data_IF_502253404933
#
_entry.id   IF_502253404933
#
_cell.length_a   1.000
_cell.length_b   1.000
_cell.length_c   1.000
_cell.angle_alpha   90.00
_cell.angle_beta   90.00
_cell.angle_gamma   90.00
#
_symmetry.space_group_name_H-M   'P 1'
#
loop_
_entity.id
_entity.type
_entity.pdbx_description
1 polymer ?
#
# COMPACT_ATOMS: atom_id res chain seq x y z
N UNK A 1 -27.79 21.92 -7.23
CA UNK A 1 -27.27 20.53 -7.47
C UNK A 1 -25.61 20.67 -7.57
N UNK A 2 -25.39 21.66 -8.57
CA UNK A 2 -23.60 22.09 -8.13
C UNK A 2 -22.94 22.31 -6.86
N UNK A 3 -23.28 22.69 -6.06
CA UNK A 3 -22.84 22.98 -4.42
C UNK A 3 -22.49 21.23 -3.96
N UNK A 4 -23.61 20.43 -4.10
CA UNK A 4 -23.34 19.37 -3.34
C UNK A 4 -22.18 18.51 -3.48
N UNK A 5 -22.20 18.45 -5.44
CA UNK A 5 -21.79 17.94 -5.57
C UNK A 5 -19.54 18.48 -5.65
N UNK A 6 -19.45 19.90 -5.28
CA UNK A 6 -18.11 20.67 -4.77
C UNK A 6 -18.07 20.24 -3.25
N UNK A 7 -18.80 20.13 -2.42
CA UNK A 7 -18.38 19.65 -1.26
C UNK A 7 -18.33 18.28 -0.77
N UNK A 8 -18.93 17.55 -2.16
CA UNK A 8 -19.03 15.86 -1.62
C UNK A 8 -17.26 15.60 -2.24
N UNK A 9 -16.99 16.29 -3.67
CA UNK A 9 -15.41 16.37 -4.26
C UNK A 9 -13.97 16.89 -2.98
N UNK A 10 -14.72 17.59 -2.36
CA UNK A 10 -13.55 18.35 -1.08
C UNK A 10 -13.42 17.11 -0.23
N UNK A 11 -14.95 16.67 0.42
CA UNK A 11 -15.11 15.60 1.47
C UNK A 11 -13.80 14.94 0.92
N UNK A 12 -14.25 13.89 -0.15
CA UNK A 12 -13.41 12.76 -0.93
C UNK A 12 -12.00 13.25 -0.89
N UNK A 13 -11.63 14.67 -1.25
CA UNK A 13 -9.78 14.35 -1.65
C UNK A 13 -9.62 14.52 0.16
N UNK A 14 -10.12 15.26 0.89
CA UNK A 14 -9.40 15.36 2.70
C UNK A 14 -9.38 13.79 2.77
N UNK A 15 -10.79 13.23 2.72
CA UNK A 15 -10.38 11.71 3.29
C UNK A 15 -9.13 10.99 2.44
N UNK A 16 -8.76 11.13 1.71
CA UNK A 16 -7.76 10.72 1.08
C UNK A 16 -6.35 11.31 2.16
N UNK A 17 -6.31 12.71 1.86
CA UNK A 17 -4.83 13.39 1.55
C UNK A 17 -4.67 13.11 3.83
N UNK A 18 -5.92 12.89 4.36
CA UNK A 18 -5.39 13.02 5.70
C UNK A 18 -4.59 11.58 6.45
N UNK A 19 -5.28 10.16 5.86
CA UNK A 19 -4.04 9.08 5.91
C UNK A 19 -2.67 9.16 5.71
N UNK A 20 -2.39 9.80 4.37
CA UNK A 20 -1.16 9.90 3.87
C UNK A 20 -0.53 11.01 4.65
N UNK A 21 -1.21 12.20 5.03
CA UNK A 21 0.10 13.09 5.96
C UNK A 21 -0.18 12.16 7.39
N UNK A 22 -0.64 11.26 7.96
CA UNK A 22 -0.05 10.40 8.86
C UNK A 22 1.14 9.35 8.51
N UNK A 23 0.84 8.77 7.53
CA UNK A 23 2.10 7.85 6.99
C UNK A 23 3.29 7.85 7.68
N UNK A 24 3.82 9.24 7.14
CA UNK A 24 5.39 9.48 7.66
C UNK A 24 5.25 9.84 8.81
N UNK A 25 4.46 10.03 10.14
CA UNK A 25 4.48 10.28 11.31
C UNK A 25 5.03 9.07 11.73
N UNK A 26 4.11 7.88 11.61
CA UNK A 26 4.22 6.60 11.47
C UNK A 26 5.44 5.87 11.34
N UNK A 27 5.98 5.83 10.29
CA UNK A 27 7.11 5.09 9.96
C UNK A 27 8.36 5.64 10.54
N UNK A 28 8.48 7.14 10.78
CA UNK A 28 9.28 7.75 11.77
C UNK A 28 9.58 7.39 13.23
N UNK A 29 8.08 6.78 13.78
CA UNK A 29 8.06 7.12 14.93
C UNK A 29 8.03 4.95 15.24
N UNK A 30 7.62 4.48 14.06
CA UNK A 30 7.63 2.72 14.00
C UNK A 30 9.38 2.79 14.38
N UNK A 31 10.15 3.18 13.99
CA UNK A 31 11.87 3.13 13.64
C UNK A 31 12.47 3.70 14.97
N UNK A 32 11.53 4.74 15.40
CA UNK A 32 12.50 4.92 16.32
C UNK A 32 11.95 4.34 17.77
N UNK A 33 10.93 3.69 17.95
CA UNK A 33 10.69 2.55 18.73
C UNK A 33 10.90 1.13 18.87
N UNK A 34 11.19 1.12 17.80
CA UNK A 34 11.65 -0.39 17.85
C UNK A 34 12.73 -1.04 18.33
N UNK A 35 13.73 0.00 18.96
CA UNK A 35 14.69 -0.31 20.33
C UNK A 35 14.19 -0.85 21.61
N UNK A 36 12.73 0.11 21.93
CA UNK A 36 12.17 -0.54 23.02
C UNK A 36 11.11 -1.12 23.18
N UNK A 37 10.24 -1.25 22.40
CA UNK A 37 8.87 -1.91 22.03
C UNK A 37 8.83 -2.59 20.53
N UNK A 38 9.63 -3.64 20.47
CA UNK A 38 9.76 -4.42 19.23
C UNK A 38 8.27 -4.53 18.32
N UNK A 39 7.48 -5.00 19.53
CA UNK A 39 5.79 -5.28 19.31
C UNK A 39 4.91 -4.64 18.66
N UNK A 40 5.49 -3.50 19.08
CA UNK A 40 4.63 -2.09 19.16
C UNK A 40 5.24 -1.55 17.41
N UNK A 41 6.27 -1.89 17.18
CA UNK A 41 6.91 -1.43 15.99
C UNK A 41 5.95 -2.16 15.13
N UNK A 42 5.73 -3.47 15.23
CA UNK A 42 4.86 -4.26 13.84
C UNK A 42 3.78 -3.48 13.55
N UNK A 43 2.91 -3.24 14.87
CA UNK A 43 1.49 -2.67 14.39
C UNK A 43 1.60 -1.26 13.72
N UNK A 44 2.44 -0.41 14.17
CA UNK A 44 2.66 1.07 13.76
C UNK A 44 3.34 0.79 12.73
N UNK A 45 4.28 -0.31 11.88
CA UNK A 45 4.85 -0.03 10.40
C UNK A 45 3.29 -0.59 9.76
N UNK A 46 3.39 -1.60 10.21
CA UNK A 46 1.62 -2.22 9.31
C UNK A 46 0.55 -1.33 9.28
N UNK A 47 0.55 -0.49 10.07
CA UNK A 47 -0.60 0.83 9.97
C UNK A 47 -0.09 1.86 9.15
N UNK A 48 0.75 1.94 9.27
CA UNK A 48 1.73 2.98 8.41
C UNK A 48 1.75 2.74 6.88
N UNK A 49 1.79 1.77 6.73
CA UNK A 49 1.47 1.13 4.95
C UNK A 49 0.25 1.17 5.11
N UNK A 50 -1.09 0.81 5.37
CA UNK A 50 -2.37 0.51 5.28
C UNK A 50 -2.28 2.02 4.97
N UNK A 51 -2.38 3.13 5.80
CA UNK A 51 -2.73 4.63 5.84
C UNK A 51 -2.30 4.70 4.41
N UNK A 52 -1.52 4.93 4.25
CA UNK A 52 -1.07 5.12 2.64
C UNK A 52 -1.66 4.46 1.86
N UNK A 53 -1.80 3.07 1.77
CA UNK A 53 -2.42 2.80 0.82
C UNK A 53 -4.01 3.05 1.09
N UNK A 54 -4.92 3.15 1.62
CA UNK A 54 -6.42 3.52 1.75
C UNK A 54 -6.35 4.66 1.29
N UNK A 55 -5.43 5.89 1.40
CA UNK A 55 -5.03 7.46 1.22
C UNK A 55 -5.27 7.66 -0.45
N UNK A 56 -4.02 6.47 -0.82
CA UNK A 56 -3.73 6.60 -2.26
C UNK A 56 -4.75 5.52 -3.15
N UNK A 57 -5.75 4.34 -2.64
CA UNK A 57 -6.53 3.53 -3.69
C UNK A 57 -8.13 4.76 -3.31
N UNK A 58 -8.44 5.38 -1.90
CA UNK A 58 -9.64 5.91 -2.02
C UNK A 58 -9.51 7.29 -2.80
N UNK A 59 -8.25 7.70 -2.97
CA UNK A 59 -8.22 8.70 -3.68
C UNK A 59 -7.83 8.83 -5.63
N UNK A 60 -8.39 7.24 -6.38
CA UNK A 60 -8.17 6.35 -7.06
C UNK A 60 -9.67 6.02 -7.53
N UNK A 61 -10.76 6.06 -6.24
CA UNK A 61 -11.93 5.25 -6.77
C UNK A 61 -12.81 5.46 -8.11
N UNK A 62 -13.15 6.98 -8.39
CA UNK A 62 -13.53 7.53 -9.51
C UNK A 62 -13.12 7.32 -10.72
N UNK A 63 -11.56 6.91 -10.67
CA UNK A 63 -11.16 6.53 -11.63
C UNK A 63 -11.60 5.01 -11.81
N UNK A 64 -11.61 4.09 -10.66
CA UNK A 64 -11.78 2.80 -10.46
C UNK A 64 -13.19 1.81 -10.73
N UNK A 65 -14.19 3.18 -10.20
CA UNK A 65 -15.61 2.73 -9.86
C UNK A 65 -16.59 3.63 -10.75
N UNK A 66 -15.64 4.24 -11.63
CA UNK A 66 -16.44 5.51 -12.33
C UNK A 66 -18.01 6.53 -11.48
N UNK A 67 -17.67 6.28 -10.68
CA UNK A 67 -18.14 7.09 -9.78
C UNK A 67 -17.78 7.72 -8.06
N UNK A 68 -18.00 9.05 -8.15
CA UNK A 68 -17.54 9.86 -6.90
C UNK A 68 -18.33 9.14 -5.03
N UNK A 69 -17.14 8.98 -4.47
CA UNK A 69 -17.56 8.45 -3.44
C UNK A 69 -18.47 9.35 -2.45
N UNK A 70 -19.25 8.97 -1.75
CA UNK A 70 -20.93 9.79 -1.04
C UNK A 70 -19.97 10.15 0.17
N UNK A 71 -19.69 11.46 0.48
CA UNK A 71 -19.70 11.95 1.93
C UNK A 71 -19.35 11.29 2.87
N UNK A 72 -20.45 10.70 3.62
CA UNK A 72 -20.32 9.93 4.39
C UNK A 72 -19.90 8.76 4.17
N UNK A 73 -19.38 8.00 3.29
CA UNK A 73 -18.18 6.65 3.15
C UNK A 73 -17.06 7.83 3.43
N UNK A 74 -16.69 8.60 2.82
CA UNK A 74 -15.44 8.87 3.08
C UNK A 74 -14.72 9.93 4.45
N UNK A 75 -16.14 10.50 5.19
CA UNK A 75 -15.57 10.34 6.74
C UNK A 75 -15.29 9.20 7.16
N UNK A 76 -16.15 7.70 6.89
CA UNK A 76 -16.04 6.70 7.55
C UNK A 76 -14.81 6.28 7.34
N UNK A 77 -14.09 6.22 6.06
CA UNK A 77 -12.92 5.94 5.72
C UNK A 77 -11.51 6.74 6.51
N UNK A 78 -12.01 8.46 6.54
CA UNK A 78 -10.80 8.97 7.16
C UNK A 78 -10.72 8.58 8.56
N UNK A 79 -12.18 8.75 9.39
CA UNK A 79 -12.16 8.52 10.64
C UNK A 79 -12.00 7.61 11.28
N UNK A 80 -12.01 6.27 10.73
CA UNK A 80 -11.74 5.07 10.73
C UNK A 80 -10.47 4.44 10.72
N UNK A 81 -9.91 4.91 9.84
CA UNK A 81 -8.08 5.22 9.75
C UNK A 81 -7.56 6.07 10.79
N UNK A 82 -7.96 7.28 10.98
CA UNK A 82 -7.15 8.14 12.07
C UNK A 82 -7.45 7.68 13.25
N UNK A 83 -8.49 7.25 13.84
CA UNK A 83 -9.12 6.93 14.82
C UNK A 83 -8.53 5.14 15.38
N UNK A 84 -8.52 3.99 14.09
CA UNK A 84 -7.75 3.01 14.39
C UNK A 84 -6.17 3.43 14.59
N UNK A 85 -5.85 3.97 13.56
CA UNK A 85 -4.37 4.67 13.60
C UNK A 85 -3.82 5.18 15.79
N UNK A 86 -4.39 6.16 15.69
CA UNK A 86 -4.83 6.41 17.32
C UNK A 86 -4.65 5.81 18.59
N UNK A 87 -5.66 4.80 17.83
CA UNK A 87 -5.95 3.29 19.07
C UNK A 87 -4.63 2.46 19.25
N UNK A 88 -4.11 2.33 17.90
CA UNK A 88 -3.01 1.30 17.53
C UNK A 88 -2.13 1.69 18.73
N UNK A 89 -1.86 3.38 19.16
CA UNK A 89 -0.72 3.85 19.80
C UNK A 89 -0.43 4.02 21.00
N UNK A 90 -1.73 4.12 21.28
CA UNK A 90 -2.66 4.18 23.10
C UNK A 90 -3.32 2.90 23.44
N UNK A 91 -3.21 1.85 22.81
CA UNK A 91 -4.14 1.07 22.86
C UNK A 91 -4.27 -0.26 22.35
N UNK A 92 -3.15 -0.56 21.43
CA UNK A 92 -2.89 -1.56 20.57
C UNK A 92 -3.52 -2.93 21.41
N UNK A 93 -3.66 -3.29 22.42
CA UNK A 93 -4.41 -5.04 23.22
C UNK A 93 -5.20 -4.69 23.00
N UNK A 94 -6.29 -3.88 22.74
CA UNK A 94 -7.65 -3.76 22.35
C UNK A 94 -8.13 -3.95 21.08
N UNK A 95 -9.74 -4.80 20.96
CA UNK A 95 -9.87 -4.81 20.11
C UNK A 95 -10.77 -3.55 19.41
N UNK A 96 -10.74 -2.15 19.88
CA UNK A 96 -11.03 -1.03 19.48
C UNK A 96 -10.69 -0.58 18.16
N UNK A 97 -9.44 -0.41 17.94
CA UNK A 97 -8.32 -0.31 16.65
C UNK A 97 -8.94 -0.99 15.41
N UNK A 98 -9.33 -2.17 15.66
CA UNK A 98 -9.96 -3.36 14.98
C UNK A 98 -11.20 -2.44 14.42
N UNK A 99 -12.33 -2.68 15.26
CA UNK A 99 -13.60 -1.83 15.11
C UNK A 99 -13.38 -0.51 13.84
N UNK A 100 -12.44 0.03 14.31
CA UNK A 100 -12.18 1.19 13.66
C UNK A 100 -11.91 1.40 11.81
N UNK A 101 -10.84 0.10 11.63
CA UNK A 101 -10.27 -0.30 10.56
C UNK A 101 -10.96 -0.67 9.77
N UNK A 102 -12.48 -1.77 10.72
CA UNK A 102 -13.13 -2.32 10.04
C UNK A 102 -14.41 -1.51 9.34
N UNK A 103 -14.63 -0.42 10.28
CA UNK A 103 -15.92 0.60 9.67
C UNK A 103 -15.38 1.35 8.39
N UNK A 104 -13.57 1.72 7.91
CA UNK A 104 -12.99 2.06 7.08
C UNK A 104 -13.48 1.20 5.89
N UNK A 105 -12.71 -0.03 6.21
CA UNK A 105 -12.67 -1.13 5.26
C UNK A 105 -14.47 -1.40 4.85
N UNK A 106 -15.05 -1.78 5.48
CA UNK A 106 -16.52 -1.84 5.18
C UNK A 106 -17.32 -0.37 4.12
N UNK A 107 -17.05 0.55 4.87
CA UNK A 107 -17.14 2.13 4.04
C UNK A 107 -16.30 1.74 2.61
N UNK A 108 -15.16 1.41 2.79
CA UNK A 108 -14.71 1.50 1.45
C UNK A 108 -15.20 0.28 0.13
N UNK A 109 -15.51 -0.76 1.01
CA UNK A 109 -15.86 -2.07 0.21
C UNK A 109 -17.50 -1.70 -0.62
N UNK A 110 -18.55 -0.70 0.35
CA UNK A 110 -19.66 -0.31 -0.12
C UNK A 110 -19.50 0.57 -1.02
N UNK A 111 -18.72 1.01 -1.61
CA UNK A 111 -18.41 2.20 -2.59
C UNK A 111 -17.87 1.61 -3.83
N UNK A 112 -17.21 0.16 -3.81
CA UNK A 112 -17.01 -0.32 -5.05
C UNK A 112 -18.17 -1.54 -4.59
N UNK A 113 -18.94 -1.84 -4.11
CA UNK A 113 -19.92 -2.62 -4.41
C UNK A 113 -20.68 -1.86 -5.36
N UNK A 114 -21.26 -0.61 -5.08
CA UNK A 114 -22.15 -0.17 -5.31
C UNK A 114 -21.54 0.10 -7.44
N UNK A 115 -20.89 0.12 -7.53
CA UNK A 115 -20.39 0.52 -8.80
C UNK A 115 -18.84 0.22 -9.54
N UNK A 116 -17.94 -0.41 -8.87
CA UNK A 116 -17.01 -0.71 -8.91
C UNK A 116 -16.70 -2.33 -9.10
N UNK A 117 -17.76 -3.06 -9.07
CA UNK A 117 -17.34 -4.18 -9.05
C UNK A 117 -17.72 -4.60 -10.88
N UNK A 118 -17.02 -5.33 -11.68
CA UNK A 118 -17.42 -5.62 -13.40
C UNK A 118 -16.38 -6.74 -13.65
N UNK A 119 -16.94 -7.10 -14.83
CA UNK A 119 -16.37 -7.58 -15.86
C UNK A 119 -15.16 -6.99 -17.01
N UNK A 120 -15.08 -5.50 -16.96
CA UNK A 120 -14.09 -5.11 -17.64
C UNK A 120 -12.93 -5.10 -17.21
N UNK A 121 -11.82 -4.88 -18.23
CA UNK A 121 -10.55 -4.65 -17.54
C UNK A 121 -10.14 -3.61 -16.53
N UNK A 122 -11.07 -2.64 -16.35
CA UNK A 122 -11.41 -1.17 -15.60
C UNK A 122 -11.94 -1.76 -14.74
N UNK A 123 -12.79 -2.48 -14.45
CA UNK A 123 -13.65 -3.36 -12.79
C UNK A 123 -13.03 -4.32 -12.19
N UNK A 124 -12.50 -5.34 -13.13
CA UNK A 124 -12.53 -6.69 -12.71
C UNK A 124 -11.60 -6.88 -11.60
N UNK A 125 -10.14 -5.90 -11.60
CA UNK A 125 -9.28 -5.94 -10.50
C UNK A 125 -9.66 -5.07 -9.21
N UNK A 126 -10.85 -4.73 -9.30
CA UNK A 126 -11.32 -3.86 -7.92
C UNK A 126 -11.89 -5.62 -6.98
N UNK A 127 -11.87 -6.26 -7.63
CA UNK A 127 -12.34 -7.84 -6.56
C UNK A 127 -11.33 -8.17 -5.62
N UNK A 128 -9.79 -7.79 -6.09
CA UNK A 128 -8.67 -8.26 -5.03
C UNK A 128 -8.89 -6.86 -3.92
N UNK A 129 -9.08 -5.46 -4.62
CA UNK A 129 -8.91 -4.43 -3.61
C UNK A 129 -10.20 -4.47 -2.59
N UNK A 130 -11.70 -5.16 -3.01
CA UNK A 130 -12.73 -5.39 -2.06
C UNK A 130 -12.04 -6.92 -1.03
N UNK A 131 -11.58 -8.03 -1.42
CA UNK A 131 -11.35 -8.91 -0.84
C UNK A 131 -10.45 -8.51 -0.09
N UNK A 132 -8.99 -7.66 -0.06
CA UNK A 132 -8.40 -7.47 0.52
C UNK A 132 -8.93 -6.83 1.74
N UNK A 133 -9.99 -5.97 1.38
CA UNK A 133 -10.82 -4.88 2.46
C UNK A 133 -11.27 -5.75 3.23
N UNK A 134 -12.17 -6.73 3.00
CA UNK A 134 -12.97 -7.76 3.61
C UNK A 134 -11.97 -8.45 4.88
N UNK A 135 -10.61 -8.87 4.17
CA UNK A 135 -9.81 -9.74 4.78
C UNK A 135 -9.42 -8.91 6.57
N UNK A 136 -9.57 -7.70 6.49
CA UNK A 136 -9.26 -6.73 7.43
C UNK A 136 -9.76 -7.05 8.38
N UNK A 137 -11.54 -7.62 8.59
CA UNK A 137 -12.14 -8.41 9.27
C UNK A 137 -11.63 -9.41 10.12
N UNK A 138 -10.87 -10.24 9.99
CA UNK A 138 -9.94 -11.22 10.75
C UNK A 138 -8.83 -10.93 11.11
N UNK A 139 -8.31 -9.96 11.66
CA UNK A 139 -7.65 -9.17 12.52
C UNK A 139 -7.48 -9.41 13.59
N UNK A 140 -8.77 -10.04 14.36
CA UNK A 140 -8.79 -10.71 15.69
C UNK A 140 -8.13 -11.88 15.98
N UNK A 141 -8.04 -13.11 14.29
CA UNK A 141 -7.22 -14.19 14.39
C UNK A 141 -5.95 -13.63 14.06
N UNK A 142 -5.98 -12.61 13.18
CA UNK A 142 -4.45 -12.86 12.52
C UNK A 142 -3.40 -11.75 12.61
N UNK A 143 -4.01 -11.06 13.93
CA UNK A 143 -3.14 -10.08 14.19
C UNK A 143 -3.00 -8.58 12.74
N UNK A 144 -1.85 -8.28 13.39
CA UNK A 144 -1.79 -7.11 12.08
C UNK A 144 -1.28 -7.74 10.92
N UNK A 145 -1.10 -8.86 10.39
CA UNK A 145 -0.94 -9.36 9.56
C UNK A 145 -2.28 -9.27 8.23
N UNK A 146 -3.49 -9.41 9.35
CA UNK A 146 -4.91 -9.22 8.86
C UNK A 146 -4.80 -7.70 8.11
N UNK A 147 -4.31 -6.79 8.53
CA UNK A 147 -3.88 -5.31 7.96
C UNK A 147 -3.51 -5.16 7.09
N UNK A 148 -2.28 -6.17 6.56
CA UNK A 148 -1.59 -5.63 5.36
C UNK A 148 -2.50 -6.67 3.89
N UNK A 149 -3.28 -7.12 4.24
CA UNK A 149 -4.06 -7.82 3.13
C UNK A 149 -4.86 -6.86 2.18
N UNK A 150 -4.97 -5.53 2.26
CA UNK A 150 -5.70 -4.29 2.00
C UNK A 150 -4.55 -3.77 0.94
N UNK A 151 -3.19 -3.66 1.26
CA UNK A 151 -2.30 -3.02 1.20
C UNK A 151 -1.43 -4.22 0.04
N UNK A 152 -1.73 -5.01 0.38
CA UNK A 152 -0.85 -5.99 -1.16
C UNK A 152 -2.40 -6.14 -2.22
N UNK A 153 -3.59 -7.20 -1.79
CA UNK A 153 -4.40 -6.80 -2.57
C UNK A 153 -4.50 -5.38 -4.05
N UNK A 154 -4.76 -4.47 -3.18
CA UNK A 154 -4.34 -3.04 -3.98
C UNK A 154 -3.41 -3.05 -4.79
N UNK A 155 -2.19 -3.20 -4.13
CA UNK A 155 -1.05 -2.99 -5.46
C UNK A 155 -1.00 -4.33 -6.21
N UNK A 156 -1.55 -5.45 -5.96
CA UNK A 156 -1.54 -6.26 -7.50
C UNK A 156 -2.81 -5.87 -8.25
N UNK A 157 -3.84 -5.19 -7.60
CA UNK A 157 -4.82 -4.33 -8.34
C UNK A 157 -4.47 -3.36 -9.77
N UNK A 158 -3.79 -2.46 -9.11
CA UNK A 158 -2.58 -1.24 -9.83
C UNK A 158 -1.86 -2.03 -10.82
N UNK A 159 -1.12 -3.01 -10.59
CA UNK A 159 -0.02 -3.94 -11.85
C UNK A 159 -0.86 -4.24 -12.64
N UNK A 160 -1.87 -5.31 -12.53
CA UNK A 160 -2.90 -5.69 -13.12
C UNK A 160 -3.31 -4.73 -14.38
N UNK A 161 -3.53 -3.87 -13.50
CA UNK A 161 -4.11 -2.20 -14.23
C UNK A 161 -2.98 -1.69 -15.55
N UNK A 162 -2.41 -1.49 -14.88
CA UNK A 162 -0.88 -0.75 -15.83
C UNK A 162 0.08 -1.46 -16.62
N UNK A 163 0.39 -2.38 -15.99
CA UNK A 163 1.51 -3.36 -16.70
C UNK A 163 1.06 -3.73 -18.46
N UNK A 164 -0.09 -4.72 -18.16
CA UNK A 164 -0.26 -4.95 -19.65
C UNK A 164 -0.79 -4.25 -20.65
N UNK A 165 -1.33 -2.83 -19.92
CA UNK A 165 -1.29 -1.67 -21.04
C UNK A 165 -0.56 -1.61 -21.69
N UNK A 166 0.84 -1.04 -20.72
CA UNK A 166 1.54 -0.56 -21.20
C UNK A 166 2.74 -1.77 -22.67
N UNK A 167 2.75 -3.03 -22.37
CA UNK A 167 3.09 -3.92 -23.15
C UNK A 167 2.30 -4.46 -24.47
N UNK A 168 1.19 -3.79 -24.29
CA UNK A 168 0.40 -5.09 -24.95
C UNK A 168 -0.26 -6.31 -24.44
N UNK A 169 0.10 -6.93 -23.27
CA UNK A 169 -0.06 -8.19 -23.24
C UNK A 169 -1.59 -8.29 -22.57
N UNK A 170 -2.42 -9.34 -22.93
CA UNK A 170 -3.60 -9.26 -22.88
C UNK A 170 -4.22 -10.02 -21.18
N UNK A 171 -4.31 -9.95 -20.42
CA UNK A 171 -4.76 -10.22 -19.11
C UNK A 171 -6.40 -10.58 -19.39
N UNK A 172 -6.53 -11.75 -18.90
CA UNK A 172 -7.86 -12.08 -19.58
C UNK A 172 -8.80 -11.74 -17.54
N UNK A 173 -10.08 -11.84 -17.37
CA UNK A 173 -10.69 -11.49 -16.71
C UNK A 173 -10.48 -12.77 -15.64
N UNK A 174 -10.82 -14.24 -16.72
CA UNK A 174 -10.21 -15.12 -15.68
C UNK A 174 -8.95 -15.53 -15.21
N UNK A 175 -7.48 -14.82 -15.36
CA UNK A 175 -6.46 -14.65 -14.90
C UNK A 175 -6.72 -13.54 -13.59
N UNK A 176 -7.62 -12.80 -13.24
CA UNK A 176 -7.57 -12.08 -12.34
C UNK A 176 -8.51 -12.57 -11.72
N UNK A 177 -9.37 -13.90 -12.05
CA UNK A 177 -10.09 -14.21 -10.67
C UNK A 177 -9.04 -15.30 -10.73
N UNK A 178 -8.81 -16.11 -10.86
CA UNK A 178 -7.61 -17.28 -10.53
C UNK A 178 -6.57 -16.57 -9.87
N UNK A 179 -5.82 -15.38 -9.91
CA UNK A 179 -4.95 -14.61 -8.68
C UNK A 179 -5.96 -14.27 -7.58
N UNK A 180 -7.08 -13.78 -7.61
CA UNK A 180 -7.81 -13.78 -6.26
C UNK A 180 -7.82 -14.97 -5.79
N UNK A 181 -8.49 -15.60 -6.30
CA UNK A 181 -8.73 -17.38 -5.64
C UNK A 181 -7.28 -17.85 -5.03
N UNK A 182 -6.18 -17.39 -5.69
CA UNK A 182 -4.93 -17.76 -4.79
C UNK A 182 -4.49 -16.89 -3.91
N UNK A 183 -5.00 -15.96 -3.84
CA UNK A 183 -5.06 -14.83 -2.82
C UNK A 183 -6.13 -14.94 -1.22
N UNK A 184 -6.50 -15.52 -1.94
CA UNK A 184 -8.18 -15.95 -0.78
C UNK A 184 -7.60 -17.25 -0.35
N UNK A 185 -6.98 -18.13 -0.94
CA UNK A 185 -6.76 -19.37 -0.12
C UNK A 185 -5.41 -19.36 0.09
N UNK A 186 -4.37 -17.91 0.02
CA UNK A 186 -3.52 -18.16 0.99
C UNK A 186 -3.44 -17.55 2.32
N UNK A 187 -4.60 -16.77 2.38
CA UNK A 187 -5.17 -16.27 3.14
C UNK A 187 -6.21 -16.97 4.67
N UNK A 188 -6.50 -17.71 3.91
CA UNK A 188 -7.44 -18.68 4.50
C UNK A 188 -6.49 -19.68 5.18
N UNK A 189 -5.30 -20.02 4.77
CA UNK A 189 -4.11 -20.69 5.01
C UNK A 189 -3.75 -19.85 6.36
N UNK A 190 -3.54 -19.18 5.95
CA UNK A 190 -3.09 -17.71 7.15
C UNK A 190 -4.02 -18.02 8.35
N UNK A 191 -5.47 -17.95 8.47
CA UNK A 191 -6.62 -18.13 9.27
C UNK A 191 -6.90 -19.25 10.23
N UNK A 192 -6.69 -20.55 9.24
CA UNK A 192 -7.15 -21.84 9.56
C UNK A 192 -5.72 -22.50 10.19
N UNK A 193 -4.66 -22.44 9.78
CA UNK A 193 -3.12 -22.73 10.20
C UNK A 193 -2.34 -22.13 10.81
N UNK A 194 -2.40 -21.10 10.68
CA UNK A 194 -1.61 -19.38 11.61
C UNK A 194 -0.03 -20.00 10.80
N UNK A 195 -0.43 -20.14 9.13
CA UNK A 195 1.31 -20.35 8.70
C UNK A 195 1.09 -18.78 7.82
N UNK A 196 2.42 -17.82 8.37
CA UNK A 196 2.12 -16.36 8.21
C UNK A 196 3.32 -16.05 6.48
N UNK A 197 3.96 -17.35 6.43
CA UNK A 197 4.82 -17.32 4.96
C UNK A 197 3.73 -17.70 4.38
N UNK A 198 2.18 -17.63 4.19
CA UNK A 198 1.67 -17.94 3.16
C UNK A 198 0.99 -16.76 2.58
N UNK A 199 1.69 -15.30 3.19
CA UNK A 199 1.36 -14.55 3.14
C UNK A 199 2.08 -13.81 1.43
N UNK A 200 3.12 -14.62 1.38
CA UNK A 200 4.10 -14.24 0.54
C UNK A 200 3.79 -15.19 -1.02
N UNK A 201 2.79 -16.11 -1.03
CA UNK A 201 2.25 -16.63 -2.04
C UNK A 201 2.02 -15.67 -2.90
N UNK A 202 1.00 -14.98 -2.71
CA UNK A 202 0.22 -14.10 -3.99
C UNK A 202 1.15 -13.28 -4.15
N UNK A 203 2.75 -12.44 -3.27
CA UNK A 203 3.59 -11.83 -3.56
C UNK A 203 4.38 -12.65 -4.68
N UNK A 204 4.97 -13.76 -4.72
CA UNK A 204 5.54 -14.18 -5.20
C UNK A 204 4.67 -15.05 -6.75
N UNK A 205 3.42 -15.02 -6.65
CA UNK A 205 3.07 -15.52 -8.13
C UNK A 205 2.54 -14.32 -9.04
N UNK A 206 2.77 -13.28 -8.32
CA UNK A 206 2.40 -11.91 -9.29
C UNK A 206 3.02 -11.31 -10.23
N UNK A 207 4.44 -11.63 -10.30
CA UNK A 207 5.08 -11.04 -11.49
C UNK A 207 5.06 -12.65 -12.25
N UNK A 208 4.45 -13.73 -12.34
CA UNK A 208 4.60 -14.69 -13.11
C UNK A 208 3.79 -14.36 -14.33
N UNK A 209 2.41 -13.60 -13.42
CA UNK A 209 1.57 -13.32 -14.58
C UNK A 209 1.48 -11.83 -15.01
N UNK A 210 2.69 -11.12 -14.86
CA UNK A 210 2.69 -9.62 -14.86
C UNK A 210 4.20 -9.93 -16.28
N UNK A 211 3.69 -8.52 -16.85
CA UNK A 211 4.65 -8.94 -18.36
C UNK A 211 6.20 -8.19 -17.60
N UNK A 212 7.40 -8.55 -17.90
CA UNK A 212 8.56 -7.70 -17.83
C UNK A 212 8.80 -6.24 -18.39
N UNK A 213 9.85 -5.58 -17.99
CA UNK A 213 9.95 -3.97 -18.56
C UNK A 213 11.53 -4.77 -18.26
N UNK A 214 11.89 -3.93 -20.01
CA UNK A 214 13.91 -3.40 -19.53
C UNK A 214 13.58 -2.06 -19.02
N UNK A 215 14.32 -1.40 -19.02
CA UNK A 215 15.07 -0.31 -18.32
C UNK A 215 14.18 1.19 -19.49
N UNK A 216 14.33 2.54 -19.33
CA UNK A 216 13.67 3.31 -19.77
C UNK A 216 13.06 4.11 -19.33
N UNK A 217 12.43 4.12 -18.57
CA UNK A 217 11.46 4.99 -17.80
C UNK A 217 11.17 4.25 -16.02
N UNK A 218 10.88 5.24 -15.22
CA UNK A 218 11.00 5.25 -13.63
C UNK A 218 10.25 3.86 -13.32
N UNK A 219 9.15 4.20 -13.96
CA UNK A 219 7.89 2.69 -13.75
C UNK A 219 8.27 1.51 -14.08
N UNK A 220 8.44 1.25 -14.91
CA UNK A 220 9.13 0.16 -15.88
C UNK A 220 10.86 -0.45 -14.72
N UNK A 221 11.66 0.36 -14.53
CA UNK A 221 12.60 -0.41 -13.29
C UNK A 221 12.16 -0.43 -12.07
N UNK A 222 11.46 0.41 -11.49
CA UNK A 222 10.97 0.05 -10.48
C UNK A 222 9.96 -1.01 -10.47
N UNK A 223 9.04 -1.38 -11.25
CA UNK A 223 8.23 -2.22 -11.39
C UNK A 223 9.09 -3.56 -11.54
N UNK A 224 10.06 -3.60 -12.50
CA UNK A 224 10.98 -4.37 -12.72
C UNK A 224 11.83 -5.22 -11.65
N UNK A 225 12.13 -3.77 -10.71
CA UNK A 225 12.87 -5.15 -9.21
C UNK A 225 11.65 -5.25 -8.44
N UNK A 226 11.08 -4.08 -8.25
CA UNK A 226 10.26 -5.08 -7.17
C UNK A 226 9.37 -6.20 -7.64
N UNK A 227 9.52 -6.73 -9.04
CA UNK A 227 8.81 -7.93 -9.24
C UNK A 227 10.08 -9.00 -8.78
N UNK A 228 11.50 -8.68 -9.40
CA UNK A 228 13.02 -9.56 -8.76
C UNK A 228 12.42 -9.86 -7.03
N UNK A 229 12.28 -8.54 -6.41
CA UNK A 229 12.10 -8.86 -4.81
C UNK A 229 10.89 -10.00 -4.85
N UNK A 230 9.68 -9.70 -4.91
CA UNK A 230 8.55 -10.58 -5.02
C UNK A 230 9.11 -11.98 -5.27
N UNK A 231 9.93 -12.24 -6.56
CA UNK A 231 10.00 -13.75 -7.27
C UNK A 231 10.95 -14.37 -5.87
N UNK A 232 11.76 -13.43 -5.45
CA UNK A 232 12.95 -13.56 -4.23
C UNK A 232 12.20 -14.47 -2.84
N UNK A 233 11.54 -13.26 -2.56
CA UNK A 233 10.59 -13.84 -1.07
C UNK A 233 10.35 -15.14 -0.93
N UNK A 234 9.86 -16.03 -1.68
CA UNK A 234 9.65 -17.22 -1.34
C UNK A 234 10.36 -18.21 -1.31
N UNK A 235 11.25 -18.58 -2.37
CA UNK A 235 12.68 -19.04 -1.74
C UNK A 235 13.31 -18.84 -0.85
N UNK A 236 13.61 -17.31 -0.66
CA UNK A 236 14.59 -16.61 0.74
C UNK A 236 13.59 -17.27 2.22
N UNK A 237 12.65 -17.83 1.98
CA UNK A 237 12.08 -18.40 3.79
C UNK A 237 12.96 -19.62 3.90
N UNK A 238 13.32 -20.28 2.96
CA UNK A 238 14.16 -21.37 3.22
C UNK A 238 15.65 -21.46 3.91
N UNK A 239 15.95 -20.08 3.75
CA UNK A 239 17.55 -19.95 4.14
C UNK A 239 17.88 -18.51 5.26
N UNK A 240 16.76 -17.44 4.88
CA UNK A 240 16.70 -16.19 5.82
C UNK A 240 15.35 -16.41 6.70
N UNK A 241 15.61 -15.79 7.69
CA UNK A 241 14.49 -15.15 8.52
C UNK A 241 13.35 -14.80 8.50
N UNK A 242 12.25 -15.26 8.80
CA UNK A 242 10.86 -14.41 8.35
C UNK A 242 10.99 -12.80 8.64
N UNK A 243 11.60 -12.36 9.19
CA UNK A 243 11.78 -10.89 10.07
C UNK A 243 12.82 -10.44 8.44
N UNK A 244 13.34 -10.84 7.82
CA UNK A 244 14.07 -10.26 6.89
C UNK A 244 13.81 -10.73 5.73
N UNK A 245 12.65 -11.41 5.63
CA UNK A 245 12.30 -12.04 4.21
C UNK A 245 10.94 -11.16 3.91
N UNK A 246 9.91 -10.62 4.98
CA UNK A 246 8.96 -10.26 5.16
C UNK A 246 9.19 -8.12 4.78
N UNK A 247 10.71 -8.39 5.56
CA UNK A 247 11.15 -6.73 5.20
C UNK A 247 11.19 -6.74 3.93
N UNK A 248 12.23 -7.67 3.28
CA UNK A 248 12.13 -7.55 1.78
C UNK A 248 10.79 -7.92 0.73
N UNK A 249 9.89 -8.42 1.53
CA UNK A 249 8.85 -8.44 1.00
C UNK A 249 7.91 -6.65 1.00
N UNK A 250 7.93 -6.11 2.06
CA UNK A 250 7.38 -4.72 2.30
C UNK A 250 8.13 -3.69 1.88
N UNK A 251 9.15 -3.85 1.64
CA UNK A 251 10.20 -2.60 1.59
C UNK A 251 10.50 -2.62 -0.06
N UNK A 252 11.21 -4.01 -0.93
CA UNK A 252 11.70 -4.31 -1.93
C UNK A 252 10.03 -4.53 -2.92
N UNK A 253 9.63 -4.96 -2.38
CA UNK A 253 8.21 -5.36 -3.28
C UNK A 253 7.27 -4.27 -2.92
N UNK A 254 7.02 -4.26 -1.76
CA UNK A 254 5.46 -3.18 -1.67
C UNK A 254 5.93 -1.78 -1.76
N UNK A 255 7.12 -1.52 -1.40
CA UNK A 255 7.06 0.62 -1.04
C UNK A 255 8.02 0.21 -2.09
N UNK A 256 8.95 -0.41 -3.06
CA UNK A 256 9.33 0.18 -4.44
C UNK A 256 8.16 0.32 -5.28
N UNK A 257 7.20 -0.65 -5.50
CA UNK A 257 6.15 -0.59 -6.27
C UNK A 257 5.28 0.66 -6.15
N UNK A 258 5.33 1.05 -5.14
CA UNK A 258 4.70 2.09 -4.82
C UNK A 258 5.10 3.83 -5.09
N UNK A 259 6.18 3.53 -4.82
CA UNK A 259 7.22 4.51 -5.27
C UNK A 259 7.40 4.87 -7.12
N UNK A 260 7.35 4.12 -7.60
CA UNK A 260 7.37 3.78 -8.77
C UNK A 260 6.11 3.99 -9.18
N UNK A 261 4.78 3.40 -9.23
CA UNK A 261 3.62 3.59 -9.61
C UNK A 261 3.06 4.90 -8.92
N UNK A 262 3.27 5.06 -7.74
CA UNK A 262 2.68 6.42 -7.34
C UNK A 262 3.33 8.39 -7.30
N UNK A 263 4.86 8.25 -7.25
CA UNK A 263 5.60 8.71 -7.42
C UNK A 263 5.45 9.81 -8.74
N UNK A 264 5.54 9.12 -9.73
CA UNK A 264 5.38 9.59 -11.37
C UNK A 264 3.23 9.58 -11.55
N UNK A 265 2.99 8.27 -10.83
CA UNK A 265 1.34 8.57 -11.20
C UNK A 265 0.42 9.02 -10.31
N UNK A 266 0.94 9.64 -9.00
CA UNK A 266 0.22 11.22 -9.08
C UNK A 266 -0.20 11.79 -9.41
N UNK A 267 0.39 11.90 -10.78
CA UNK A 267 -0.13 12.62 -12.35
C UNK A 267 -0.83 11.69 -13.00
N UNK A 268 -2.25 11.73 -13.47
CA UNK A 268 -3.18 12.75 -12.92
C UNK A 268 -4.62 12.15 -12.41
N UNK A 269 -4.96 11.99 -11.25
CA UNK A 269 -6.59 12.28 -10.79
C UNK A 269 -6.68 13.53 -10.87
N UNK A 270 -7.77 14.37 -10.71
CA UNK A 270 -8.38 15.65 -10.84
C UNK A 270 -7.45 16.64 -9.51
N UNK A 271 -7.06 15.85 -8.68
CA UNK A 271 -6.62 16.03 -7.17
C UNK A 271 -5.11 16.53 -7.49
N UNK A 272 -3.84 15.78 -8.27
CA UNK A 272 -2.57 16.47 -8.10
C UNK A 272 -2.04 16.29 -9.10
N UNK A 273 -2.83 17.55 -9.97
CA UNK A 273 -2.16 17.99 -11.14
C UNK A 273 -1.09 19.11 -11.05
N UNK A 274 -1.72 20.13 -9.87
CA UNK A 274 -0.98 20.96 -8.54
C UNK A 274 0.26 20.62 -8.14
N UNK A 275 0.77 19.11 -7.72
CA UNK A 275 1.77 18.98 -6.91
C UNK A 275 3.13 19.05 -7.76
N UNK A 276 4.03 19.68 -7.15
CA UNK A 276 5.36 19.60 -7.93
C UNK A 276 5.87 18.17 -8.20
N UNK A 277 5.87 18.14 -9.50
CA UNK A 277 6.33 16.89 -10.07
C UNK A 277 7.98 16.84 -9.65
N UNK A 278 8.14 15.68 -9.27
CA UNK A 278 9.23 15.27 -8.47
C UNK A 278 10.50 14.48 -9.80
N UNK A 279 11.55 15.61 -9.85
CA UNK A 279 11.97 15.16 -11.27
C UNK A 279 12.52 13.86 -11.10
N UNK A 280 12.90 13.35 -12.78
CA UNK A 280 13.15 11.92 -12.73
C UNK A 280 14.05 11.88 -11.73
N UNK A 281 15.69 12.60 -11.36
CA UNK A 281 16.74 12.34 -10.73
C UNK A 281 15.79 11.98 -9.66
N UNK A 282 14.82 13.01 -8.88
CA UNK A 282 14.42 12.63 -7.55
C UNK A 282 13.99 11.06 -7.33
N UNK A 283 13.40 10.89 -8.09
CA UNK A 283 12.33 9.58 -8.12
C UNK A 283 13.39 8.48 -8.25
N UNK A 284 14.51 8.60 -9.10
CA UNK A 284 15.48 7.62 -8.71
C UNK A 284 16.29 7.73 -7.75
N UNK A 285 16.46 8.31 -7.28
CA UNK A 285 17.20 8.75 -5.93
C UNK A 285 16.39 8.00 -4.52
N UNK A 286 15.30 8.17 -4.81
CA UNK A 286 14.30 7.56 -3.89
C UNK A 286 14.26 5.79 -3.78
N UNK A 287 14.12 5.82 -5.15
CA UNK A 287 14.06 4.39 -5.68
C UNK A 287 14.63 3.43 -5.37
N UNK A 288 16.32 4.28 -5.94
CA UNK A 288 17.51 3.82 -5.36
C UNK A 288 17.68 3.45 -3.53
N UNK A 289 17.18 4.42 -3.17
CA UNK A 289 17.47 4.14 -1.53
C UNK A 289 16.29 3.53 -1.30
N UNK A 290 15.28 3.17 -1.66
CA UNK A 290 14.18 1.76 -0.95
C UNK A 290 14.96 0.39 -1.21
N UNK A 291 15.57 0.29 -2.29
CA UNK A 291 16.17 -1.02 -3.44
C UNK A 291 16.96 -1.17 -2.19
N UNK A 292 18.28 -0.01 -2.18
CA UNK A 292 19.44 -0.28 -0.82
C UNK A 292 18.59 -0.65 0.48
N UNK A 293 17.61 0.38 1.21
CA UNK A 293 17.03 -0.52 2.32
C UNK A 293 16.58 -1.72 2.22
N UNK A 294 16.06 -2.23 1.19
CA UNK A 294 15.31 -3.35 1.34
C UNK A 294 16.34 -4.76 1.59
N UNK A 295 17.48 -4.57 0.51
CA UNK A 295 18.72 -5.35 0.67
C UNK A 295 19.29 -5.21 2.01
N UNK A 296 19.26 -3.98 2.32
CA UNK A 296 20.41 -4.05 3.66
C UNK A 296 19.83 -4.42 4.71
N UNK A 297 17.77 -4.30 4.91
CA UNK A 297 17.86 -4.79 6.22
C UNK A 297 17.77 -6.86 5.62
N UNK A 298 17.44 -6.92 4.44
CA UNK A 298 17.48 -8.46 4.25
C UNK A 298 19.00 -9.29 5.17
N UNK A 299 19.92 -8.74 4.21
CA UNK A 299 21.11 -8.79 4.76
C UNK A 299 21.94 -9.08 6.22
N UNK A 300 20.66 -7.48 6.91
CA UNK A 300 20.91 -7.80 8.38
C UNK A 300 20.41 -9.31 8.87
N UNK A 301 19.86 -10.23 8.44
CA UNK A 301 19.52 -11.64 9.22
C UNK A 301 19.87 -12.56 8.89
N UNK A 302 21.58 -12.18 8.19
CA UNK A 302 22.46 -13.40 7.90
C UNK A 302 23.88 -12.65 8.48
N UNK A 303 23.74 -11.75 9.44
CA UNK A 303 24.79 -11.21 9.63
C UNK A 303 24.59 -10.18 11.13
N UNK A 304 25.17 -9.81 12.09
CA UNK A 304 24.47 -9.52 13.13
C UNK A 304 24.83 -8.12 13.13
N UNK A 305 25.09 -7.13 11.84
CA UNK A 305 25.39 -6.29 11.46
C UNK A 305 24.62 -5.08 12.01
N UNK A 306 24.52 -5.08 12.96
CA UNK A 306 23.50 -4.14 13.64
C UNK A 306 23.68 -2.98 12.90
N UNK A 307 24.79 -2.41 12.11
CA UNK A 307 24.68 -1.10 11.41
C UNK A 307 23.93 -1.08 9.89
N UNK A 308 23.84 -2.45 9.46
CA UNK A 308 23.09 -2.63 8.59
C UNK A 308 21.08 -2.17 8.28
N UNK A 309 20.88 -2.80 9.49
CA UNK A 309 19.88 -2.03 10.11
C UNK A 309 19.77 -0.98 10.29
N UNK A 310 20.51 -0.18 10.97
CA UNK A 310 20.49 1.38 11.27
C UNK A 310 20.32 2.23 10.11
N UNK A 311 21.47 2.11 8.64
CA UNK A 311 21.53 2.19 7.80
C UNK A 311 20.37 2.24 6.98
N UNK A 312 19.54 1.23 6.86
CA UNK A 312 18.04 1.05 6.42
C UNK A 312 16.91 1.98 7.00
N UNK A 313 16.89 2.15 8.47
CA UNK A 313 16.42 2.93 8.54
C UNK A 313 16.25 4.64 8.65
N UNK A 314 18.03 4.91 8.68
CA UNK A 314 18.45 6.31 8.51
C UNK A 314 17.26 6.27 6.97
N UNK A 315 17.74 5.25 5.80
CA UNK A 315 17.63 5.14 4.30
C UNK A 315 15.45 5.91 4.47
N UNK A 316 15.10 4.76 4.90
CA UNK A 316 13.46 4.84 4.99
C UNK A 316 13.33 7.02 6.02
N UNK A 317 13.90 6.72 6.92
CA UNK A 317 13.61 7.97 7.37
C UNK A 317 13.90 9.38 6.21
N UNK A 318 15.02 9.49 5.57
CA UNK A 318 15.48 10.30 4.32
C UNK A 318 14.25 10.66 3.49
N UNK A 319 14.07 9.32 3.16
CA UNK A 319 12.99 9.10 1.96
C UNK A 319 11.63 10.15 2.80
N UNK A 320 11.66 9.44 3.68
CA UNK A 320 10.17 9.64 4.30
C UNK A 320 10.16 11.50 4.58
N UNK A 321 10.80 11.88 5.54
CA UNK A 321 11.37 13.14 5.86
C UNK A 321 11.48 14.11 4.15
N UNK A 322 12.12 13.28 3.19
CA UNK A 322 12.00 14.41 1.78
C UNK A 322 10.43 14.12 1.19
N UNK A 323 9.95 13.57 1.60
CA UNK A 323 8.11 13.54 0.60
C UNK A 323 7.69 14.32 1.61
N UNK A 324 7.53 14.28 2.94
CA UNK A 324 7.14 15.66 3.91
C UNK A 324 7.51 16.95 3.64
N UNK A 325 8.85 16.97 3.33
CA UNK A 325 9.69 18.20 3.01
C UNK A 325 9.05 18.62 1.55
N UNK A 326 8.97 17.81 0.78
CA UNK A 326 7.89 18.48 -0.68
C UNK A 326 6.60 18.38 -0.34
N UNK A 327 5.97 17.50 0.34
CA UNK A 327 4.63 18.39 0.47
C UNK A 327 4.41 19.47 0.94
N UNK A 328 4.77 19.42 2.26
CA UNK A 328 5.22 21.00 2.80
C UNK A 328 5.58 22.30 2.17
N UNK A 329 6.22 22.30 0.79
CA UNK A 329 6.78 23.24 0.31
C UNK A 329 5.60 23.57 -1.00
N UNK A 330 4.56 22.60 -1.20
CA UNK A 330 3.63 22.82 -2.56
C UNK A 330 2.50 24.38 -1.64
N UNK A 331 2.38 24.90 -3.06
CA UNK A 331 1.78 26.04 -3.24
C UNK A 331 0.25 25.83 -2.33
N UNK A 332 0.23 26.50 -1.72
CA UNK A 332 -1.32 26.20 -1.21
C UNK A 332 -2.36 26.81 -2.16
N UNK A 333 -2.66 25.64 -2.72
CA UNK A 333 -3.98 25.85 -3.68
C UNK A 333 -4.85 27.08 -3.16
N UNK A 334 -4.78 28.13 -3.33
CA UNK A 334 -6.26 28.89 -3.13
C UNK A 334 -6.99 28.28 -4.35
N UNK A 335 -8.09 28.12 -3.19
CA UNK A 335 -9.43 27.72 -4.13
C UNK A 335 -10.05 28.80 -4.32
N UNK A 336 -10.16 29.89 -5.40
CA UNK A 336 -10.75 31.35 -5.06
C UNK A 336 -12.37 30.56 -5.53
N UNK A 337 -13.10 30.70 -4.84
CA UNK A 337 -14.76 30.36 -4.63
C UNK A 337 -15.50 30.92 -5.97
#
# INVERSE_FOLDING_TARGET
MIRRDIKSFFIWIRSSQIPIYITPIYIILGIIILSRMPWLHEYIMTFSVRLFYVGVMWGQVPGFAAAMPHPVLSILVASGEVLGAFTVLFLPDTLIWQIFIWISSLAHVAQYIRKGIGTTMRTAPNILTVVGLLYTLTTPFTGYIGVLAFPLASVASLLIRVDPNMRRRKITVPMILMYTTIFILSYLVILIADVKEALLIPIFILPLFLPWFGGGDIYKLGTSISKIFALSTLPLTFIASWSSVFHLAMIGFLATTMSSLCTPLLIPGIIWREVPKLSQKEVYMLMTALTLSAVLRFLAGFSHIYLSSIISGVLIIYITAYYVYRILRMPKVSVTL
#
